data_IF_888495082953
#
_entry.id   IF_888495082953
#
_cell.length_a   1.000
_cell.length_b   1.000
_cell.length_c   1.000
_cell.angle_alpha   90.00
_cell.angle_beta   90.00
_cell.angle_gamma   90.00
#
_symmetry.space_group_name_H-M   'P 1'
#
loop_
_entity.id
_entity.type
_entity.pdbx_description
1 polymer ?
#
# COMPACT_ATOMS: atom_id res chain seq x y z
N UNK A 1 44.36 -13.64 10.98
CA UNK A 1 42.85 -13.59 11.70
C UNK A 1 41.60 -13.17 10.68
N UNK A 2 41.13 -14.09 10.49
CA UNK A 2 39.89 -14.15 9.57
C UNK A 2 39.36 -13.35 9.51
N UNK A 3 38.83 -12.26 8.37
CA UNK A 3 37.78 -12.10 8.18
C UNK A 3 36.06 -12.61 8.96
N UNK A 4 35.47 -12.04 9.73
CA UNK A 4 34.19 -12.86 10.13
C UNK A 4 32.60 -12.56 9.16
N UNK A 5 32.53 -13.52 7.48
CA UNK A 5 31.34 -12.99 7.10
C UNK A 5 30.27 -12.75 7.52
N UNK A 6 29.66 -11.90 8.26
CA UNK A 6 28.40 -11.56 8.54
C UNK A 6 27.29 -11.92 7.08
N UNK A 7 26.61 -12.84 7.17
CA UNK A 7 25.66 -12.99 6.24
C UNK A 7 24.47 -11.75 6.12
N UNK A 8 23.85 -10.93 5.03
CA UNK A 8 23.11 -10.24 4.64
C UNK A 8 21.77 -10.48 5.26
N UNK A 9 21.43 -9.85 6.12
CA UNK A 9 20.07 -10.40 6.41
C UNK A 9 18.99 -9.42 5.74
N UNK A 10 18.30 -9.68 4.52
CA UNK A 10 17.19 -9.18 4.07
C UNK A 10 16.12 -8.72 5.56
N UNK A 11 15.49 -7.88 5.41
CA UNK A 11 14.48 -7.29 6.37
C UNK A 11 13.35 -7.65 5.80
N UNK A 12 12.71 -8.94 7.07
CA UNK A 12 11.32 -9.39 7.54
C UNK A 12 10.30 -8.06 7.15
N UNK A 13 9.70 -8.33 6.04
CA UNK A 13 8.58 -7.59 5.83
C UNK A 13 7.34 -8.15 6.54
N UNK A 14 7.36 -7.26 8.05
CA UNK A 14 6.27 -7.42 9.26
C UNK A 14 5.02 -7.12 8.04
N UNK A 15 4.49 -8.26 7.68
CA UNK A 15 3.03 -8.58 6.82
C UNK A 15 1.68 -8.94 8.40
N UNK A 16 1.58 -7.62 8.65
CA UNK A 16 0.59 -7.94 9.36
C UNK A 16 -1.17 -8.35 8.52
N UNK A 17 -1.00 -9.76 8.58
CA UNK A 17 -2.15 -10.45 9.15
C UNK A 17 -3.53 -10.18 8.47
N UNK A 18 -3.43 -9.69 6.85
CA UNK A 18 -4.64 -9.98 6.32
C UNK A 18 -4.61 -11.11 5.46
N UNK A 19 -4.52 -12.31 6.52
CA UNK A 19 -4.56 -13.75 5.81
C UNK A 19 -6.09 -13.76 5.17
N UNK A 20 -5.84 -13.39 3.55
CA UNK A 20 -6.58 -14.06 2.72
C UNK A 20 -6.19 -15.65 2.63
N UNK A 21 -6.58 -16.29 3.28
CA UNK A 21 -7.82 -17.47 3.39
C UNK A 21 -7.70 -18.08 2.05
N UNK A 22 -6.46 -18.99 1.50
CA UNK A 22 -6.96 -18.87 -0.44
C UNK A 22 -8.11 -20.17 -0.30
N UNK A 23 -9.08 -19.34 -0.54
CA UNK A 23 -10.28 -20.02 -0.84
C UNK A 23 -9.69 -21.54 -1.68
N UNK A 24 -10.03 -22.74 -0.76
CA UNK A 24 -9.43 -24.28 -1.26
C UNK A 24 -10.51 -24.22 -1.94
N UNK A 25 -10.54 -24.66 -3.11
CA UNK A 25 -11.63 -24.55 -4.54
C UNK A 25 -11.39 -26.44 -4.12
N UNK A 26 -12.83 -26.78 -4.49
CA UNK A 26 -13.14 -27.77 -3.85
C UNK A 26 -12.62 -29.07 -5.04
N UNK A 27 -11.53 -29.56 -4.72
CA UNK A 27 -10.88 -30.77 -5.10
C UNK A 27 -10.99 -32.36 -5.13
N UNK A 28 -13.06 -32.23 -5.18
CA UNK A 28 -13.10 -33.57 -4.92
C UNK A 28 -13.17 -34.62 -5.48
N UNK A 29 -12.26 -34.73 -6.67
CA UNK A 29 -12.41 -34.65 -7.64
C UNK A 29 -10.89 -35.32 -8.58
N UNK A 30 -10.06 -34.46 -7.30
CA UNK A 30 -8.54 -34.74 -7.75
C UNK A 30 -7.94 -36.10 -8.05
N UNK A 31 -8.39 -37.19 -7.02
CA UNK A 31 -8.32 -38.51 -7.49
C UNK A 31 -9.24 -39.47 -8.26
N UNK A 32 -9.83 -38.67 -9.02
CA UNK A 32 -10.72 -39.60 -10.34
C UNK A 32 -9.83 -39.57 -11.51
N UNK A 33 -9.27 -41.26 -11.88
CA UNK A 33 -8.77 -41.07 -13.13
C UNK A 33 -9.69 -40.45 -14.48
N UNK A 34 -9.15 -39.35 -15.11
CA UNK A 34 -9.23 -38.26 -15.95
C UNK A 34 -9.65 -38.83 -17.54
N UNK A 35 -8.56 -40.21 -17.21
CA UNK A 35 -8.47 -40.96 -18.73
C UNK A 35 -9.82 -41.60 -19.32
N UNK A 36 -10.52 -40.98 -20.21
CA UNK A 36 -11.62 -41.34 -21.15
C UNK A 36 -10.68 -42.25 -22.18
N UNK A 37 -11.46 -43.58 -21.92
CA UNK A 37 -11.09 -44.65 -23.06
C UNK A 37 -11.32 -43.91 -24.65
N UNK A 38 -10.47 -44.02 -25.94
CA UNK A 38 -11.23 -44.17 -27.26
C UNK A 38 -12.47 -44.41 -27.56
N UNK A 39 -13.27 -45.23 -27.01
CA UNK A 39 -14.78 -45.77 -27.08
C UNK A 39 -15.28 -44.81 -26.25
N UNK A 40 -14.88 -44.60 -25.06
CA UNK A 40 -15.90 -43.30 -24.33
C UNK A 40 -16.06 -41.99 -24.63
N UNK A 41 -14.65 -41.64 -25.45
CA UNK A 41 -14.73 -40.34 -26.62
C UNK A 41 -15.54 -39.96 -27.53
N UNK A 42 -15.24 -41.27 -28.16
CA UNK A 42 -16.09 -41.95 -29.07
C UNK A 42 -17.98 -41.51 -29.28
N UNK A 43 -17.84 -41.84 -27.89
CA UNK A 43 -19.55 -41.44 -27.42
C UNK A 43 -20.17 -39.96 -27.60
N UNK A 44 -21.18 -39.88 -28.50
CA UNK A 44 -21.64 -38.47 -28.64
C UNK A 44 -22.21 -37.84 -27.58
N UNK A 45 -22.41 -38.56 -26.79
CA UNK A 45 -23.23 -38.04 -25.05
C UNK A 45 -22.16 -37.34 -24.89
N UNK A 46 -20.90 -37.53 -24.40
CA UNK A 46 -19.56 -37.43 -23.67
C UNK A 46 -18.48 -36.24 -24.58
N UNK A 47 -19.12 -36.14 -25.94
CA UNK A 47 -18.56 -35.14 -26.67
C UNK A 47 -19.26 -33.91 -26.76
N UNK A 48 -20.71 -34.11 -26.45
CA UNK A 48 -21.94 -32.74 -26.59
C UNK A 48 -21.04 -32.25 -24.78
N UNK A 49 -21.52 -33.21 -23.77
CA UNK A 49 -20.72 -32.34 -22.81
C UNK A 49 -19.28 -31.62 -22.17
N UNK A 50 -18.48 -32.16 -23.78
CA UNK A 50 -17.26 -31.79 -23.31
C UNK A 50 -17.33 -30.13 -24.15
N UNK A 51 -18.07 -30.56 -24.81
CA UNK A 51 -18.22 -29.19 -26.06
C UNK A 51 -18.77 -27.96 -24.83
N UNK A 52 -20.21 -28.56 -24.40
CA UNK A 52 -20.66 -27.49 -23.31
C UNK A 52 -19.91 -27.06 -22.45
N UNK A 53 -19.18 -27.75 -21.62
CA UNK A 53 -18.16 -27.41 -20.91
C UNK A 53 -17.03 -26.84 -21.24
N UNK A 54 -16.56 -26.74 -22.70
CA UNK A 54 -15.57 -26.11 -23.06
C UNK A 54 -16.48 -24.20 -23.46
N UNK A 55 -17.71 -24.20 -24.20
CA UNK A 55 -18.49 -22.90 -24.27
C UNK A 55 -18.74 -22.80 -22.67
N UNK A 56 -18.90 -22.87 -22.06
CA UNK A 56 -18.63 -22.54 -20.59
C UNK A 56 -17.69 -21.80 -20.09
N UNK A 57 -16.72 -22.54 -20.18
CA UNK A 57 -15.30 -22.09 -19.64
C UNK A 57 -15.20 -21.24 -20.34
N UNK A 58 -15.11 -21.13 -21.21
CA UNK A 58 -14.68 -19.72 -22.36
C UNK A 58 -15.81 -18.83 -21.85
N UNK A 59 -16.82 -18.50 -21.69
CA UNK A 59 -17.96 -17.36 -21.56
C UNK A 59 -17.17 -17.21 -20.26
N UNK A 60 -16.78 -18.05 -18.94
CA UNK A 60 -16.84 -17.49 -17.64
C UNK A 60 -15.00 -16.85 -17.88
N UNK A 61 -14.16 -17.41 -18.43
CA UNK A 61 -12.99 -16.72 -18.91
C UNK A 61 -13.18 -15.20 -19.55
N UNK A 62 -14.08 -15.24 -20.75
CA UNK A 62 -14.53 -14.04 -21.01
C UNK A 62 -14.84 -12.79 -19.82
N UNK A 63 -15.82 -13.47 -19.46
CA UNK A 63 -16.31 -12.37 -18.64
C UNK A 63 -15.02 -11.87 -16.97
N UNK A 64 -14.32 -13.02 -16.65
CA UNK A 64 -12.99 -12.65 -15.91
C UNK A 64 -12.10 -11.69 -16.82
N UNK A 65 -11.84 -12.50 -17.52
CA UNK A 65 -10.72 -11.32 -18.27
C UNK A 65 -11.24 -9.74 -18.38
N UNK A 66 -12.80 -9.25 -18.68
CA UNK A 66 -13.07 -8.01 -18.02
C UNK A 66 -13.17 -7.13 -16.73
N UNK A 67 -12.78 -8.26 -15.92
CA UNK A 67 -12.86 -8.02 -14.52
C UNK A 67 -11.28 -7.50 -14.31
N UNK A 68 -10.23 -8.49 -14.91
CA UNK A 68 -8.53 -8.08 -14.48
C UNK A 68 -8.36 -6.82 -14.98
N UNK A 69 -8.30 -6.41 -15.80
CA UNK A 69 -8.05 -5.00 -16.38
C UNK A 69 -8.55 -3.98 -15.80
N UNK A 70 -10.48 -4.05 -15.26
CA UNK A 70 -10.90 -3.03 -14.14
C UNK A 70 -10.12 -3.14 -12.33
N UNK A 71 -9.79 -4.58 -12.15
CA UNK A 71 -9.11 -4.49 -10.96
C UNK A 71 -7.65 -3.80 -11.04
N UNK A 72 -7.19 -3.83 -12.07
CA UNK A 72 -5.66 -3.68 -11.90
C UNK A 72 -5.47 -2.20 -12.56
N UNK A 73 -7.01 -1.53 -13.14
CA UNK A 73 -6.63 -0.24 -13.28
C UNK A 73 -7.21 0.49 -11.31
N UNK A 74 -8.34 0.20 -10.77
CA UNK A 74 -8.59 0.54 -9.76
C UNK A 74 -7.48 -0.03 -8.47
N UNK A 75 -7.01 -1.51 -9.06
CA UNK A 75 -5.78 -1.41 -7.53
C UNK A 75 -4.65 -0.37 -7.48
N UNK A 76 -4.30 0.57 -8.81
CA UNK A 76 -3.36 0.86 -9.35
C UNK A 76 -3.95 2.60 -8.67
N UNK A 77 -5.24 2.94 -8.93
CA UNK A 77 -6.15 4.58 -8.41
C UNK A 77 -5.35 4.48 -6.75
N UNK A 78 -5.92 2.80 -6.17
CA UNK A 78 -6.09 3.17 -4.64
C UNK A 78 -4.64 3.26 -4.48
N UNK A 79 -3.72 2.24 -5.14
CA UNK A 79 -2.28 2.81 -4.71
C UNK A 79 -1.51 4.33 -5.00
N UNK A 80 -2.11 4.90 -5.87
CA UNK A 80 -2.06 6.27 -6.20
C UNK A 80 -2.42 7.44 -5.10
N UNK A 81 -3.80 7.08 -4.75
CA UNK A 81 -4.51 7.56 -4.06
C UNK A 81 -4.04 7.88 -2.60
N UNK A 82 -3.79 6.24 -1.97
CA UNK A 82 -2.96 6.12 -1.07
C UNK A 82 -1.63 7.23 -0.50
N UNK A 83 -0.89 7.02 -1.62
CA UNK A 83 0.64 7.35 -1.55
C UNK A 83 -0.08 8.92 -1.20
N UNK A 84 -0.63 10.03 -2.19
CA UNK A 84 -1.42 11.13 -2.25
C UNK A 84 -1.89 11.34 -0.83
N UNK A 85 -2.28 10.40 -0.03
CA UNK A 85 -2.43 11.36 1.27
C UNK A 85 -1.27 10.71 2.53
N UNK A 86 -0.76 9.87 2.14
CA UNK A 86 0.88 9.91 3.14
C UNK A 86 1.60 11.21 2.82
N UNK A 87 1.38 11.61 1.92
CA UNK A 87 2.06 12.81 1.32
C UNK A 87 1.23 13.99 1.97
N UNK A 88 -0.12 13.57 2.33
CA UNK A 88 -0.80 15.14 3.09
C UNK A 88 -0.33 14.84 4.34
N UNK A 89 -0.63 13.58 4.97
CA UNK A 89 -0.55 13.42 6.42
C UNK A 89 0.73 14.02 6.86
N UNK A 90 1.81 13.72 5.96
CA UNK A 90 3.77 14.27 6.77
C UNK A 90 3.28 15.38 6.38
N UNK A 91 3.13 16.67 5.44
CA UNK A 91 3.02 18.15 5.51
C UNK A 91 1.82 18.71 6.58
N UNK A 92 0.84 17.87 7.84
CA UNK A 92 0.18 18.06 8.30
C UNK A 92 0.58 17.97 9.57
N UNK A 93 1.35 16.86 9.58
CA UNK A 93 2.78 16.68 10.90
C UNK A 93 3.42 17.09 11.30
N UNK A 94 4.10 18.09 9.18
CA UNK A 94 5.23 18.99 9.67
C UNK A 94 4.51 20.32 10.25
N UNK A 95 3.39 20.43 9.51
CA UNK A 95 3.26 22.30 10.25
C UNK A 95 2.72 21.82 11.64
N UNK A 96 1.58 21.10 11.77
CA UNK A 96 1.67 20.87 13.15
C UNK A 96 2.63 20.91 14.34
N UNK A 97 3.82 20.37 14.09
CA UNK A 97 4.73 20.42 14.59
C UNK A 97 5.84 21.88 15.00
N UNK A 98 5.94 22.37 13.47
CA UNK A 98 6.36 23.49 13.33
C UNK A 98 5.60 24.67 13.90
N UNK A 99 4.09 24.45 13.85
CA UNK A 99 3.27 25.40 14.42
C UNK A 99 3.37 25.46 16.19
N UNK A 100 3.09 24.29 16.74
CA UNK A 100 3.09 23.93 17.76
C UNK A 100 4.08 24.31 19.13
N UNK A 101 5.53 23.72 17.95
CA UNK A 101 6.82 24.63 18.83
C UNK A 101 7.23 25.50 18.24
N UNK A 102 6.99 26.42 17.31
CA UNK A 102 7.05 28.18 17.03
C UNK A 102 6.39 28.67 18.03
N UNK A 103 4.79 29.01 18.45
CA UNK A 103 4.57 29.20 19.46
C UNK A 103 4.88 28.94 20.73
N UNK A 104 5.41 27.85 21.03
CA UNK A 104 6.06 27.34 22.41
C UNK A 104 7.09 28.24 22.60
N UNK A 105 7.84 28.77 21.64
CA UNK A 105 9.03 29.03 21.51
C UNK A 105 8.77 30.39 21.78
N UNK A 106 7.99 31.22 20.79
CA UNK A 106 7.54 32.42 20.85
C UNK A 106 7.03 33.16 22.68
N UNK A 107 6.15 31.86 22.97
CA UNK A 107 5.65 31.71 24.33
C UNK A 107 6.48 31.71 25.58
N UNK A 108 7.78 31.21 25.36
CA UNK A 108 8.84 31.29 26.46
C UNK A 108 9.70 32.17 26.09
N UNK A 109 9.65 33.12 25.08
CA UNK A 109 10.36 34.39 24.83
C UNK A 109 10.29 35.05 26.19
N UNK A 110 8.85 35.65 26.34
CA UNK A 110 9.26 37.09 27.45
C UNK A 110 10.04 36.32 28.84
N UNK A 111 9.88 34.60 29.08
CA UNK A 111 10.67 34.38 30.49
C UNK A 111 12.42 34.33 29.84
N UNK A 112 13.22 34.41 29.04
CA UNK A 112 14.23 34.48 29.44
C UNK A 112 14.78 36.35 28.55
N UNK A 113 13.85 36.97 28.47
CA UNK A 113 14.47 38.18 27.65
C UNK A 113 14.98 38.77 28.80
N UNK A 114 15.38 38.87 30.03
CA UNK A 114 16.44 39.92 30.52
C UNK A 114 18.24 38.82 30.48
N UNK A 115 18.02 37.61 29.88
CA UNK A 115 19.15 37.28 29.56
C UNK A 115 19.64 37.42 27.96
N UNK A 116 20.36 38.45 27.14
CA UNK A 116 20.55 38.44 26.29
C UNK A 116 21.16 37.20 26.13
N UNK A 117 22.22 36.96 24.89
CA UNK A 117 20.99 37.23 23.21
C UNK A 117 19.71 36.12 23.42
N UNK A 118 19.40 35.47 24.81
CA UNK A 118 18.62 33.85 24.65
C UNK A 118 17.22 34.56 24.36
N UNK A 119 16.38 35.64 24.85
CA UNK A 119 15.07 35.87 24.22
C UNK A 119 14.92 36.33 22.65
N UNK A 120 16.18 36.88 22.49
CA UNK A 120 16.23 37.32 20.65
C UNK A 120 15.88 35.69 19.93
N UNK A 121 16.95 34.66 20.13
CA UNK A 121 17.21 33.54 19.60
C UNK A 121 15.43 32.90 19.29
N UNK A 122 14.94 33.16 20.78
CA UNK A 122 13.67 32.25 20.97
C UNK A 122 12.74 33.19 20.20
N UNK A 123 12.73 34.48 19.81
CA UNK A 123 11.71 34.78 19.01
C UNK A 123 12.33 34.25 17.58
N UNK A 124 13.52 34.94 17.02
CA UNK A 124 13.92 34.46 15.36
C UNK A 124 13.92 32.89 15.34
N UNK A 125 14.09 31.99 16.27
CA UNK A 125 13.38 30.63 16.40
C UNK A 125 11.99 30.71 15.86
N UNK A 126 11.51 31.11 17.01
CA UNK A 126 9.60 30.85 16.53
C UNK A 126 9.39 31.58 15.41
N UNK A 127 9.73 32.55 15.01
CA UNK A 127 9.23 33.12 13.48
C UNK A 127 10.07 32.15 12.31
N UNK A 128 11.13 32.07 12.46
CA UNK A 128 11.09 30.82 11.55
C UNK A 128 10.68 29.63 11.07
N UNK A 129 10.32 28.98 12.47
CA UNK A 129 9.30 27.71 12.65
C UNK A 129 7.82 27.99 11.86
N UNK A 130 7.43 28.96 12.53
CA UNK A 130 5.57 29.50 12.12
C UNK A 130 6.29 29.75 10.59
N UNK A 131 7.23 30.21 9.89
CA UNK A 131 7.44 31.14 8.98
C UNK A 131 7.42 30.08 7.80
N UNK A 132 8.20 28.77 7.95
CA UNK A 132 8.86 27.69 7.65
C UNK A 132 7.46 26.87 7.59
N UNK A 133 6.90 26.44 8.15
CA UNK A 133 5.49 25.85 8.64
C UNK A 133 4.41 26.20 7.64
N UNK A 134 4.26 27.44 7.40
CA UNK A 134 3.58 28.03 6.39
C UNK A 134 3.88 28.48 5.16
N UNK A 135 4.93 27.96 5.06
CA UNK A 135 5.65 28.13 3.61
C UNK A 135 5.44 26.43 2.89
N UNK A 136 5.60 25.51 3.72
CA UNK A 136 6.17 24.02 3.95
C UNK A 136 4.36 23.48 2.98
N UNK A 137 3.39 24.27 3.45
CA UNK A 137 2.09 23.93 3.54
C UNK A 137 1.72 24.74 1.83
N UNK A 138 2.06 26.32 1.90
CA UNK A 138 1.67 27.00 0.54
C UNK A 138 2.68 26.44 -0.16
N UNK A 139 3.91 25.57 -0.50
CA UNK A 139 4.99 25.84 -1.97
C UNK A 139 4.51 24.33 -2.45
N UNK A 140 3.30 23.62 -2.25
CA UNK A 140 2.57 22.40 -2.65
C UNK A 140 1.72 22.08 -3.37
N UNK A 141 0.81 23.79 -2.68
CA UNK A 141 -0.66 23.42 -3.73
C UNK A 141 -0.60 23.57 -5.25
#
# INVERSE_FOLDING_TARGET
MSEIDIPDQEPESSDEGASVTPHKGRRAFINVRRELSDEELSSPAVQRMLIDDIERLEKEKFELSEYQERFHESDKRAAILEEQVKKSLSQEVVFGVCLTVGAASLGYAPAVWSSPPSGWLAIAFGIILIGGGIASRVVKR
#
